data_IF_858959488758
#
_entry.id   IF_858959488758
#
_cell.length_a   1.000
_cell.length_b   1.000
_cell.length_c   1.000
_cell.angle_alpha   90.00
_cell.angle_beta   90.00
_cell.angle_gamma   90.00
#
_symmetry.space_group_name_H-M   'P 1'
#
loop_
_entity.id
_entity.type
_entity.pdbx_description
1 polymer ?
#
# COMPACT_ATOMS: atom_id res chain seq x y z
N UNK A 1 -15.08 6.13 9.53
CA UNK A 1 -15.03 7.51 9.98
C UNK A 1 -15.69 8.22 9.36
N UNK A 2 -16.26 9.42 9.89
CA UNK A 2 -17.24 10.23 8.85
C UNK A 2 -16.98 10.94 8.12
N UNK A 3 -17.69 11.39 7.23
CA UNK A 3 -17.33 12.32 6.29
C UNK A 3 -16.31 13.64 7.26
N UNK A 4 -17.01 14.73 8.06
CA UNK A 4 -16.39 15.30 8.42
C UNK A 4 -15.21 15.43 9.17
N UNK A 5 -15.24 14.19 9.59
CA UNK A 5 -13.59 13.85 10.29
C UNK A 5 -12.90 13.71 8.79
N UNK A 6 -13.10 13.42 7.68
CA UNK A 6 -12.28 13.06 7.09
C UNK A 6 -11.94 14.70 6.40
N UNK A 7 -12.81 15.74 6.53
CA UNK A 7 -12.48 17.04 6.13
C UNK A 7 -11.92 17.86 7.10
N UNK A 8 -12.03 17.95 8.23
CA UNK A 8 -10.85 17.98 9.35
C UNK A 8 -9.67 17.39 8.98
N UNK A 9 -9.26 16.25 8.67
CA UNK A 9 -8.07 15.50 8.77
C UNK A 9 -6.91 16.77 6.87
N UNK A 10 -7.90 16.13 6.30
CA UNK A 10 -7.70 17.08 5.37
C UNK A 10 -7.19 18.89 5.26
N UNK A 11 -8.12 19.07 6.07
CA UNK A 11 -7.79 20.95 6.53
C UNK A 11 -6.29 20.80 7.49
N UNK A 12 -5.89 19.64 7.56
CA UNK A 12 -4.35 19.59 8.38
C UNK A 12 -3.28 18.80 8.17
N UNK A 13 -3.35 18.51 6.46
CA UNK A 13 -3.18 18.08 5.41
C UNK A 13 -2.66 16.57 5.39
N UNK A 14 -3.67 15.80 6.16
CA UNK A 14 -3.71 14.57 6.10
C UNK A 14 -4.04 14.71 4.12
N UNK A 15 -3.67 13.34 3.58
CA UNK A 15 -3.78 12.68 2.61
C UNK A 15 -4.23 11.20 2.89
N UNK A 16 -6.17 11.37 1.73
CA UNK A 16 -6.07 10.34 1.84
C UNK A 16 -5.61 9.62 0.10
N UNK A 17 -5.05 8.58 -0.21
CA UNK A 17 -4.95 7.83 -1.26
C UNK A 17 -5.71 6.80 -1.27
N UNK A 18 -5.02 6.18 -2.22
CA UNK A 18 -6.15 5.01 -2.52
C UNK A 18 -5.79 3.48 -1.70
N UNK A 19 -4.45 3.42 -0.95
CA UNK A 19 -3.87 2.15 -0.14
C UNK A 19 -3.38 3.10 0.61
N UNK A 20 -2.66 4.31 1.13
CA UNK A 20 -2.60 4.93 2.16
C UNK A 20 -2.64 6.38 2.97
N UNK A 21 -2.75 6.44 3.82
CA UNK A 21 -2.97 7.38 4.49
C UNK A 21 -1.91 8.26 5.06
N UNK A 22 -1.46 9.59 4.85
CA UNK A 22 -0.33 9.57 5.28
C UNK A 22 -0.53 11.45 5.18
N UNK A 23 0.69 12.08 6.17
CA UNK A 23 0.48 13.06 5.94
C UNK A 23 1.85 13.67 4.70
N UNK A 24 1.45 14.38 3.96
CA UNK A 24 3.25 14.56 3.01
C UNK A 24 3.92 15.50 3.76
N UNK A 25 3.83 16.21 4.54
CA UNK A 25 4.71 17.26 5.57
C UNK A 25 6.00 15.96 6.18
N UNK A 26 5.54 14.63 6.65
CA UNK A 26 5.85 13.90 7.29
C UNK A 26 7.02 13.07 6.38
N UNK A 27 7.22 12.87 5.02
CA UNK A 27 8.10 11.95 3.86
C UNK A 27 8.99 13.21 3.67
N UNK A 28 8.84 14.47 3.54
CA UNK A 28 10.35 15.17 3.52
C UNK A 28 11.57 14.81 4.56
N UNK A 29 12.40 15.45 4.02
CA UNK A 29 13.78 14.42 4.71
C UNK A 29 14.11 14.94 6.03
N UNK A 30 13.70 15.94 6.33
CA UNK A 30 14.03 16.54 8.18
C UNK A 30 12.89 15.84 8.92
N UNK A 31 11.87 15.67 8.60
CA UNK A 31 10.84 14.79 9.61
C UNK A 31 11.27 13.29 9.45
N UNK A 32 11.98 12.92 7.93
CA UNK A 32 12.44 11.41 7.76
C UNK A 32 13.65 11.36 9.47
N UNK A 33 14.32 12.28 9.13
CA UNK A 33 15.62 12.05 9.69
C UNK A 33 15.11 12.07 11.09
N UNK A 34 14.39 12.91 11.88
CA UNK A 34 14.16 12.86 13.16
C UNK A 34 13.33 11.65 13.42
N UNK A 35 12.05 11.22 12.66
CA UNK A 35 11.13 10.05 13.25
C UNK A 35 12.89 8.70 12.74
N UNK A 36 13.55 8.61 12.27
CA UNK A 36 14.52 7.27 12.27
C UNK A 36 15.24 7.46 12.87
N UNK A 37 16.21 8.46 13.76
CA UNK A 37 16.82 8.58 14.64
C UNK A 37 15.92 8.26 16.33
N UNK A 38 14.61 8.75 16.35
CA UNK A 38 13.48 8.48 17.14
C UNK A 38 13.66 6.82 17.29
N UNK A 39 13.25 6.66 16.38
CA UNK A 39 12.95 4.98 15.97
C UNK A 39 14.30 4.02 16.27
N UNK A 40 15.21 4.21 15.84
CA UNK A 40 16.60 3.79 16.15
C UNK A 40 17.13 3.58 17.41
N UNK A 41 16.88 5.16 18.09
CA UNK A 41 16.99 4.90 19.57
C UNK A 41 16.00 4.29 20.21
N UNK A 42 14.88 3.67 20.00
CA UNK A 42 13.75 2.75 20.77
C UNK A 42 14.41 1.56 20.39
N UNK A 43 14.94 1.20 18.72
CA UNK A 43 14.87 0.20 18.49
C UNK A 43 17.12 -0.06 17.87
N UNK A 44 17.70 -0.56 19.19
CA UNK A 44 18.99 0.07 19.03
C UNK A 44 19.60 -0.80 18.39
N UNK A 45 19.22 -2.01 18.24
CA UNK A 45 19.51 -3.53 16.94
C UNK A 45 19.53 -3.20 16.01
N UNK A 46 19.12 -1.96 15.06
CA UNK A 46 18.75 -1.24 13.90
C UNK A 46 19.57 0.11 13.71
N UNK A 47 20.30 0.29 14.45
CA UNK A 47 21.09 1.59 15.08
C UNK A 47 21.71 1.86 13.10
N UNK A 48 22.38 1.12 12.78
CA UNK A 48 23.08 0.99 11.49
C UNK A 48 22.18 1.43 10.35
N UNK A 49 21.10 1.07 10.41
CA UNK A 49 20.25 1.65 9.13
C UNK A 49 20.33 2.80 8.99
N UNK A 50 20.34 3.23 7.85
CA UNK A 50 21.00 4.57 7.00
C UNK A 50 19.23 4.68 5.91
N UNK A 51 18.65 5.34 6.40
CA UNK A 51 17.66 5.98 5.53
C UNK A 51 17.89 6.63 4.09
N UNK A 52 17.10 5.67 2.92
CA UNK A 52 17.02 6.18 1.74
C UNK A 52 17.80 7.65 0.91
N UNK A 53 18.51 7.64 -0.14
CA UNK A 53 19.30 9.22 -0.35
C UNK A 53 17.59 9.80 -0.90
N UNK A 54 17.69 10.81 -0.20
CA UNK A 54 16.73 11.87 -0.25
C UNK A 54 16.88 12.32 -1.76
N UNK A 55 15.67 12.44 -2.38
CA UNK A 55 14.97 12.77 -3.43
C UNK A 55 14.82 11.51 -4.59
N UNK A 56 14.87 10.11 -4.25
CA UNK A 56 14.90 8.96 -4.80
C UNK A 56 13.47 8.71 -4.73
N UNK A 57 12.42 8.27 -5.38
CA UNK A 57 11.03 8.13 -5.68
C UNK A 57 10.74 6.65 -6.07
N UNK A 58 12.24 5.83 -6.45
CA UNK A 58 12.23 4.56 -6.78
C UNK A 58 13.47 3.80 -6.29
N UNK A 59 13.58 2.87 -5.88
CA UNK A 59 14.70 1.93 -5.50
C UNK A 59 14.49 0.53 -5.71
N UNK A 60 15.65 -0.16 -6.43
CA UNK A 60 15.66 -1.56 -6.98
C UNK A 60 16.81 -1.70 -5.75
N UNK A 61 16.39 -2.75 -4.81
CA UNK A 61 17.31 -2.89 -3.76
C UNK A 61 16.77 -4.37 -3.49
N UNK A 62 17.62 -5.41 -3.82
CA UNK A 62 17.72 -6.88 -3.16
C UNK A 62 18.29 -7.29 -2.11
N UNK A 63 18.79 -6.22 -1.25
CA UNK A 63 19.25 -6.37 0.55
C UNK A 63 17.74 -6.62 1.10
N UNK A 64 18.08 -7.61 1.89
CA UNK A 64 16.71 -7.39 2.95
C UNK A 64 16.92 -6.10 3.97
N UNK A 65 16.53 -5.27 3.28
CA UNK A 65 16.26 -3.92 4.13
C UNK A 65 15.12 -3.85 5.14
N UNK A 66 14.85 -3.57 6.90
CA UNK A 66 13.94 -4.18 6.91
C UNK A 66 12.73 -3.21 6.67
N UNK A 67 11.18 -3.93 6.61
CA UNK A 67 10.19 -2.62 6.04
C UNK A 67 9.43 -2.20 6.75
N UNK A 68 9.66 -1.93 7.92
CA UNK A 68 9.17 -1.05 8.56
C UNK A 68 10.19 0.33 8.82
N UNK A 69 11.45 -0.07 8.75
CA UNK A 69 12.15 1.08 8.97
C UNK A 69 11.36 1.71 7.60
N UNK A 70 12.01 1.02 6.40
CA UNK A 70 11.46 1.67 5.29
C UNK A 70 9.98 2.30 4.55
N UNK A 71 8.89 1.91 5.74
CA UNK A 71 7.69 2.38 5.81
C UNK A 71 7.99 3.90 6.36
N UNK A 72 8.54 3.81 7.42
CA UNK A 72 8.96 5.13 8.32
C UNK A 72 9.33 6.22 7.74
N UNK A 73 10.46 5.68 6.43
CA UNK A 73 11.27 6.58 5.57
C UNK A 73 10.35 6.86 4.17
N UNK A 74 8.75 6.57 4.37
CA UNK A 74 7.83 7.09 3.35
C UNK A 74 7.85 5.72 2.22
N UNK A 75 8.69 4.81 2.70
CA UNK A 75 8.58 3.82 1.24
C UNK A 75 7.68 2.61 1.48
N UNK A 76 6.87 2.05 -0.05
CA UNK A 76 6.38 0.94 0.52
C UNK A 76 7.04 -0.09 -0.30
N UNK A 77 6.75 -1.17 0.38
CA UNK A 77 7.79 -2.24 -0.62
C UNK A 77 6.59 -3.15 -1.61
N UNK A 78 7.45 -3.17 -2.61
CA UNK A 78 6.86 -4.51 -3.99
C UNK A 78 7.83 -5.24 -4.57
N UNK A 79 7.94 -6.33 -3.82
CA UNK A 79 8.48 -7.16 -4.06
C UNK A 79 10.30 -7.17 -3.54
N UNK A 80 11.12 -6.92 -4.79
CA UNK A 80 12.49 -6.16 -4.50
C UNK A 80 12.45 -4.51 -4.85
N UNK A 81 11.37 -3.81 -5.40
CA UNK A 81 11.14 -2.61 -5.10
C UNK A 81 10.59 -1.47 -3.97
N UNK A 82 10.99 -0.50 -3.73
CA UNK A 82 10.91 0.25 -2.81
C UNK A 82 10.31 1.28 -3.43
N UNK A 83 9.06 1.61 -3.24
CA UNK A 83 8.17 3.51 -3.97
C UNK A 83 8.15 4.24 -3.15
N UNK A 84 8.34 5.55 -2.93
CA UNK A 84 7.89 6.08 -1.96
C UNK A 84 6.09 6.53 -2.05
N UNK A 85 5.75 6.90 -1.18
CA UNK A 85 4.22 6.51 -1.08
C UNK A 85 3.39 7.73 -1.42
N UNK A 86 4.06 8.80 -1.29
CA UNK A 86 3.04 9.54 -2.21
C UNK A 86 3.30 9.92 -3.73
N UNK A 87 4.26 9.55 -4.28
CA UNK A 87 4.76 8.99 -5.61
C UNK A 87 3.65 7.74 -6.11
N UNK A 88 3.69 7.17 -5.43
CA UNK A 88 2.97 5.85 -5.72
C UNK A 88 1.94 5.68 -5.50
N UNK A 89 0.99 6.77 -4.58
CA UNK A 89 -0.39 7.33 -5.25
C UNK A 89 -0.73 8.13 -6.16
N UNK A 90 0.45 8.78 -6.63
CA UNK A 90 -0.17 9.72 -7.82
C UNK A 90 0.20 8.98 -9.53
N UNK A 91 1.18 7.61 -9.25
CA UNK A 91 0.90 6.54 -9.97
C UNK A 91 -0.42 5.96 -9.98
N UNK A 92 -1.21 5.75 -9.02
CA UNK A 92 -2.51 5.13 -9.27
C UNK A 92 -3.17 6.28 -9.83
N UNK A 93 -3.52 7.73 -9.45
CA UNK A 93 -4.12 8.46 -9.84
C UNK A 93 -4.02 8.85 -11.29
N UNK A 94 -3.11 8.26 -11.55
CA UNK A 94 -2.57 8.58 -13.54
C UNK A 94 -3.21 7.27 -13.87
N UNK A 95 -3.27 5.62 -13.84
CA UNK A 95 -3.83 4.74 -13.96
C UNK A 95 -5.06 5.10 -13.73
N UNK A 96 -6.03 5.40 -12.67
CA UNK A 96 -7.44 5.50 -13.17
C UNK A 96 -8.02 6.27 -13.60
N UNK A 97 -6.81 7.79 -14.04
CA UNK A 97 -7.63 8.58 -14.49
C UNK A 97 -7.40 7.54 -15.98
N UNK A 98 -6.43 7.35 -16.60
CA UNK A 98 -6.31 6.32 -18.05
C UNK A 98 -7.33 5.48 -17.83
N UNK A 99 -7.96 4.52 -17.00
CA UNK A 99 -9.26 3.95 -17.16
C UNK A 99 -10.27 4.60 -17.41
N UNK A 100 -10.69 5.18 -17.23
CA UNK A 100 -11.74 5.97 -16.82
C UNK A 100 -12.04 6.65 -18.60
N UNK A 101 -11.70 6.42 -19.68
CA UNK A 101 -11.43 6.17 -21.10
C UNK A 101 -12.34 5.05 -21.42
N UNK A 102 -12.67 4.28 -20.78
CA UNK A 102 -13.84 2.65 -21.67
C UNK A 102 -12.40 2.08 -21.82
N UNK A 103 -11.14 2.00 -21.56
CA UNK A 103 -10.48 1.09 -22.18
C UNK A 103 -9.90 0.37 -20.61
N UNK A 104 -11.04 -1.15 -20.88
CA UNK A 104 -10.27 -2.16 -20.09
C UNK A 104 -8.78 -2.27 -20.04
N UNK A 105 -7.65 -1.81 -21.06
CA UNK A 105 -6.13 -1.72 -21.27
C UNK A 105 -6.14 -0.61 -21.05
N UNK A 106 -4.83 -0.28 -20.37
CA UNK A 106 -4.42 0.66 -19.74
C UNK A 106 -2.83 0.73 -20.32
N UNK A 107 -2.60 1.95 -21.41
CA UNK A 107 -1.01 1.90 -21.93
C UNK A 107 -0.14 2.82 -20.79
N UNK A 108 0.84 1.61 -20.95
CA UNK A 108 2.23 2.47 -20.54
C UNK A 108 2.53 3.39 -21.17
N UNK A 109 2.71 4.66 -20.16
CA UNK A 109 2.96 5.95 -20.81
C UNK A 109 4.48 6.44 -19.80
N UNK A 110 4.69 6.90 -20.98
CA UNK A 110 6.31 7.93 -20.49
C UNK A 110 6.31 8.49 -19.49
N UNK A 111 5.26 9.20 -19.05
CA UNK A 111 4.71 9.86 -18.40
C UNK A 111 4.78 9.07 -16.72
N UNK A 112 4.88 7.74 -16.51
CA UNK A 112 4.22 7.04 -15.51
C UNK A 112 6.02 6.76 -15.05
N UNK A 113 6.43 6.46 -16.20
CA UNK A 113 8.21 6.03 -16.00
C UNK A 113 8.97 6.92 -15.44
N UNK A 114 8.93 8.40 -15.90
CA UNK A 114 9.45 9.90 -15.42
C UNK A 114 8.79 9.78 -13.86
N UNK A 115 7.67 9.62 -13.49
CA UNK A 115 7.32 9.78 -12.10
C UNK A 115 8.06 8.88 -11.50
N UNK A 116 8.31 8.26 -11.87
CA UNK A 116 8.94 6.75 -10.99
C UNK A 116 10.35 6.93 -11.07
N UNK A 117 10.52 7.44 -12.08
CA UNK A 117 12.44 7.48 -11.85
C UNK A 117 13.25 6.03 -12.49
N UNK A 118 12.78 5.11 -13.02
CA UNK A 118 12.41 4.12 -13.56
C UNK A 118 12.43 3.74 -15.04
N UNK A 119 12.93 2.41 -14.99
CA UNK A 119 13.06 1.61 -16.66
C UNK A 119 11.97 1.08 -16.89
N UNK A 120 11.68 0.73 -17.90
CA UNK A 120 10.44 0.06 -18.44
C UNK A 120 10.62 -1.53 -17.94
N UNK A 121 11.86 -2.01 -17.54
CA UNK A 121 11.73 -3.47 -17.30
C UNK A 121 11.33 -3.71 -15.90
N UNK A 122 11.96 -2.50 -15.34
CA UNK A 122 11.82 -2.43 -13.98
C UNK A 122 10.09 -2.23 -13.50
N UNK A 123 9.59 -1.34 -14.21
CA UNK A 123 8.17 -0.61 -14.29
C UNK A 123 7.25 -2.40 -14.13
N UNK A 124 7.81 -2.69 -15.56
CA UNK A 124 6.86 -4.12 -15.62
C UNK A 124 6.70 -4.90 -14.86
N UNK A 125 7.87 -5.25 -14.18
CA UNK A 125 8.17 -5.60 -13.01
C UNK A 125 7.45 -5.37 -11.85
N UNK A 126 7.61 -3.99 -11.35
CA UNK A 126 6.37 -3.41 -10.63
C UNK A 126 4.86 -4.03 -10.79
N UNK A 127 4.56 -3.70 -11.92
CA UNK A 127 3.28 -4.10 -12.32
C UNK A 127 2.61 -5.31 -11.78
N UNK A 128 3.46 -6.26 -12.53
CA UNK A 128 3.50 -7.90 -12.39
C UNK A 128 3.20 -7.73 -10.06
N UNK A 129 4.12 -7.23 -9.65
CA UNK A 129 4.05 -7.46 -8.15
C UNK A 129 2.65 -6.46 -7.73
N UNK A 130 2.49 -5.74 -8.62
CA UNK A 130 1.31 -5.06 -8.31
C UNK A 130 -0.35 -5.73 -8.52
N UNK A 131 -0.22 -6.56 -9.11
CA UNK A 131 -1.35 -7.92 -9.74
C UNK A 131 -1.83 -7.23 -10.94
N UNK A 132 -1.52 -6.86 -11.65
CA UNK A 132 -1.93 -6.09 -13.05
C UNK A 132 -0.69 -7.31 -14.14
N UNK A 133 -1.80 -7.73 -15.19
CA UNK A 133 -1.19 -8.49 -15.85
C UNK A 133 -0.65 -7.28 -17.13
N UNK A 134 0.50 -7.47 -17.93
CA UNK A 134 0.97 -6.99 -19.33
C UNK A 134 0.95 -7.57 -20.56
N UNK A 135 1.25 -7.17 -21.71
CA UNK A 135 0.64 -7.90 -22.51
C UNK A 135 1.44 -6.76 -23.92
N UNK A 136 1.78 -7.16 -24.96
CA UNK A 136 2.23 -5.87 -25.85
C UNK A 136 1.54 -6.28 -27.08
N UNK A 137 1.21 -5.05 -27.18
CA UNK A 137 0.34 -5.14 -29.10
C UNK A 137 0.90 -3.45 -29.79
N UNK A 138 1.37 -3.73 -31.15
CA UNK A 138 2.09 -2.96 -32.15
C UNK A 138 3.23 -2.01 -31.31
N UNK A 139 3.88 -2.59 -30.86
CA UNK A 139 5.38 -2.23 -30.07
C UNK A 139 5.45 -1.61 -29.12
N UNK A 140 3.89 -1.55 -28.71
CA UNK A 140 3.27 -0.65 -27.15
C UNK A 140 3.21 -1.72 -26.21
N UNK A 141 3.00 -1.50 -25.11
CA UNK A 141 2.87 -2.21 -23.59
C UNK A 141 1.37 -1.54 -23.18
N UNK A 142 1.13 -2.24 -23.14
CA UNK A 142 -0.37 -2.30 -22.30
C UNK A 142 -0.57 -3.36 -20.90
N UNK A 143 -1.10 -3.02 -19.67
CA UNK A 143 -1.49 -3.51 -18.81
C UNK A 143 -3.15 -3.23 -18.33
N UNK A 144 -3.41 -4.14 -17.35
CA UNK A 144 -4.93 -4.55 -16.86
C UNK A 144 -4.64 -5.04 -15.72
N UNK A 145 -5.73 -4.48 -14.89
CA UNK A 145 -5.71 -4.91 -13.24
C UNK A 145 -6.65 -6.37 -13.55
N UNK A 146 -5.79 -7.53 -12.55
CA UNK A 146 -6.65 -8.66 -12.56
C UNK A 146 -6.89 -8.75 -10.95
N UNK A 147 -7.89 -8.55 -10.61
CA UNK A 147 -8.44 -8.70 -9.42
C UNK A 147 -8.16 -10.29 -8.57
N UNK A 148 -6.97 -10.45 -7.48
CA UNK A 148 -7.23 -11.22 -6.81
C UNK A 148 -8.46 -11.91 -6.54
N UNK A 149 -8.94 -12.99 -6.93
CA UNK A 149 -9.90 -14.39 -6.47
C UNK A 149 -9.85 -14.10 -4.72
N UNK A 150 -10.35 -13.14 -4.16
CA UNK A 150 -10.52 -13.60 -2.53
C UNK A 150 -10.46 -15.27 -2.90
N UNK A 151 -10.10 -15.67 -1.87
CA UNK A 151 -9.65 -17.14 -1.37
C UNK A 151 -11.40 -17.21 -0.49
N UNK A 152 -12.14 -18.19 -1.37
CA UNK A 152 -13.83 -18.65 -0.52
C UNK A 152 -13.32 -18.43 0.93
N UNK A 153 -13.24 -17.57 1.96
CA UNK A 153 -13.47 -18.05 3.64
C UNK A 153 -13.73 -19.15 3.47
N UNK A 154 -13.28 -20.50 3.68
CA UNK A 154 -13.35 -21.92 4.20
C UNK A 154 -13.85 -21.63 4.89
N UNK A 155 -15.58 -21.58 5.44
CA UNK A 155 -16.14 -21.37 6.55
C UNK A 155 -15.80 -21.96 7.98
N UNK A 156 -15.05 -21.07 8.30
CA UNK A 156 -14.81 -21.75 9.83
C UNK A 156 -15.41 -21.97 10.26
N UNK A 157 -16.15 -23.44 11.07
CA UNK A 157 -16.94 -23.53 11.46
C UNK A 157 -16.86 -23.21 12.77
N UNK A 158 -17.30 -21.81 12.91
CA UNK A 158 -17.57 -21.21 14.16
C UNK A 158 -18.06 -21.78 15.57
N UNK A 159 -18.35 -22.93 15.56
CA UNK A 159 -19.18 -23.42 16.80
C UNK A 159 -17.91 -24.20 17.45
N UNK A 160 -17.00 -24.18 17.84
CA UNK A 160 -16.51 -24.35 18.90
C UNK A 160 -15.67 -23.51 19.51
N UNK A 161 -15.36 -22.80 19.25
CA UNK A 161 -14.61 -21.90 20.32
C UNK A 161 -15.05 -20.48 20.64
N UNK A 162 -16.57 -20.25 20.52
CA UNK A 162 -17.27 -19.01 20.90
C UNK A 162 -17.02 -19.06 22.11
N UNK A 163 -16.59 -18.53 23.27
CA UNK A 163 -16.90 -18.18 24.60
C UNK A 163 -17.97 -17.57 25.04
N UNK A 164 -18.44 -16.96 23.79
CA UNK A 164 -20.05 -16.34 24.02
C UNK A 164 -21.47 -17.96 24.15
N UNK A 165 -20.86 -19.00 23.19
CA UNK A 165 -21.42 -19.87 22.71
C UNK A 165 -22.54 -20.24 24.23
N UNK A 166 -21.96 -20.41 25.32
CA UNK A 166 -22.69 -20.73 26.48
C UNK A 166 -24.16 -19.30 26.81
N UNK A 167 -23.68 -18.16 26.43
CA UNK A 167 -24.61 -17.51 26.85
C UNK A 167 -26.23 -17.61 25.77
N UNK A 168 -26.29 -18.48 24.66
CA UNK A 168 -26.68 -19.12 23.34
C UNK A 168 -27.81 -19.96 24.43
N UNK A 169 -26.71 -20.58 25.23
CA UNK A 169 -27.68 -22.00 25.97
C UNK A 169 -28.45 -21.94 26.64
N UNK A 170 -27.71 -20.71 27.67
CA UNK A 170 -28.99 -20.04 29.10
C UNK A 170 -30.22 -19.34 28.34
N UNK A 171 -30.12 -18.77 27.57
CA UNK A 171 -31.25 -17.70 26.57
C UNK A 171 -32.32 -18.99 26.20
N UNK A 172 -32.26 -19.79 25.56
CA UNK A 172 -32.64 -21.55 25.46
C UNK A 172 -33.55 -22.13 26.61
N UNK A 173 -32.42 -22.12 27.73
CA UNK A 173 -32.89 -22.99 28.75
C UNK A 173 -34.46 -21.86 29.62
N UNK A 174 -34.11 -20.53 29.66
CA UNK A 174 -35.20 -19.67 30.40
C UNK A 174 -36.41 -19.54 29.18
N UNK A 175 -36.72 -19.74 27.64
CA UNK A 175 -37.86 -20.11 27.07
C UNK A 175 -38.44 -21.45 26.97
N UNK A 176 -37.80 -22.36 27.48
CA UNK A 176 -38.06 -23.91 27.83
C UNK A 176 -39.18 -23.76 29.57
N UNK A 177 -39.14 -22.83 30.20
CA UNK A 177 -39.48 -22.69 31.70
C UNK A 177 -40.70 -22.27 31.85
N UNK A 178 -40.97 -21.10 30.78
CA UNK A 178 -42.59 -20.58 30.76
C UNK A 178 -43.89 -21.26 30.01
#
# INVERSE_FOLDING_TARGET
>A
MEQNDRKILRDLGVKFGRYHVFLFKLIKPEPVSLRTLLWKNHNQKYFNLEPPTFGLNFLNDNKIKNKNFMLLCGFEKFNNFYIRIDILERLFVQIINSDKKDMKEIKMMPDMLNLLGCNKDDFKQLLKAMSYKIFEKNNEVFFKYIPKKKAKSQNRNSNKENPFGILKRVSKMKLAEL
#
